data_IF_310823453046
#
_entry.id   IF_310823453046
#
_cell.length_a   1.000
_cell.length_b   1.000
_cell.length_c   1.000
_cell.angle_alpha   90.00
_cell.angle_beta   90.00
_cell.angle_gamma   90.00
#
_symmetry.space_group_name_H-M   'P 1'
#
loop_
_entity.id
_entity.type
_entity.pdbx_description
1 polymer ?
#
# COMPACT_ATOMS: atom_id res chain seq x y z
N UNK A 1 34.28 -19.14 0.28
CA UNK A 1 32.61 -19.32 0.47
C UNK A 1 31.80 -18.39 0.59
N UNK A 2 31.37 -17.58 -0.28
CA UNK A 2 30.99 -16.45 -0.08
C UNK A 2 29.65 -16.26 0.22
N UNK A 3 28.99 -15.78 1.63
CA UNK A 3 27.60 -16.38 1.94
C UNK A 3 26.88 -14.73 1.06
N UNK A 4 26.22 -14.99 0.42
CA UNK A 4 25.37 -13.96 -0.60
C UNK A 4 24.21 -14.81 -0.65
N UNK A 5 23.45 -13.88 0.74
CA UNK A 5 21.95 -13.74 1.40
C UNK A 5 21.35 -14.97 0.15
N UNK A 6 20.46 -15.69 0.82
CA UNK A 6 19.04 -16.32 0.78
C UNK A 6 17.68 -15.72 1.25
N UNK A 7 18.12 -14.35 1.20
CA UNK A 7 16.92 -13.45 1.42
C UNK A 7 16.51 -12.89 0.36
N UNK A 8 16.44 -12.74 -1.00
CA UNK A 8 15.68 -12.16 -1.94
C UNK A 8 15.26 -13.06 -3.35
N UNK A 9 14.30 -13.67 -2.66
CA UNK A 9 13.31 -14.76 -2.94
C UNK A 9 11.97 -13.34 -2.98
N UNK A 10 12.07 -12.65 -3.58
CA UNK A 10 11.14 -11.62 -3.76
C UNK A 10 10.09 -12.66 -4.44
N UNK A 11 8.50 -12.76 -4.14
CA UNK A 11 8.09 -13.71 -4.34
C UNK A 11 7.51 -13.17 -5.82
N UNK A 12 7.93 -14.56 -6.47
CA UNK A 12 8.20 -14.21 -7.81
C UNK A 12 6.33 -14.27 -8.17
N UNK A 13 5.77 -13.18 -8.30
CA UNK A 13 4.28 -13.33 -8.39
C UNK A 13 4.31 -11.78 -8.78
N UNK A 14 3.39 -10.97 -9.69
CA UNK A 14 3.16 -9.86 -10.03
C UNK A 14 2.11 -9.30 -9.05
N UNK A 15 2.47 -9.70 -8.07
CA UNK A 15 1.28 -8.69 -6.46
C UNK A 15 1.33 -7.49 -6.69
N UNK A 16 0.05 -6.83 -6.70
CA UNK A 16 0.14 -5.35 -7.27
C UNK A 16 0.54 -4.33 -5.94
N UNK A 17 1.62 -3.61 -6.42
CA UNK A 17 2.46 -2.86 -5.36
C UNK A 17 1.31 -1.91 -4.51
N UNK A 18 -0.03 -1.75 -5.14
CA UNK A 18 -1.19 -0.96 -4.39
C UNK A 18 -2.38 -1.89 -4.19
N UNK A 19 -2.43 -2.96 -3.49
CA UNK A 19 -3.70 -3.28 -3.14
C UNK A 19 -4.49 -4.25 -4.18
N UNK A 20 -5.75 -4.39 -4.30
CA UNK A 20 -6.33 -4.71 -5.42
C UNK A 20 -7.66 -4.04 -5.33
N UNK A 21 -8.47 -3.99 -6.67
CA UNK A 21 -9.84 -3.09 -7.24
C UNK A 21 -10.52 -2.57 -5.98
N UNK A 22 -10.39 -3.69 -4.82
CA UNK A 22 -11.47 -3.36 -3.28
C UNK A 22 -10.73 -3.19 -2.33
N UNK A 23 -9.57 -2.57 -2.18
CA UNK A 23 -8.91 -2.17 -1.03
C UNK A 23 -9.24 -1.05 -0.72
N UNK A 24 -9.52 -0.07 -1.48
CA UNK A 24 -9.95 1.13 -0.93
C UNK A 24 -11.12 1.27 -0.34
N UNK A 25 -12.03 0.31 -0.54
CA UNK A 25 -13.60 -0.06 -0.01
C UNK A 25 -13.51 -0.29 1.54
N UNK A 26 -12.21 -1.38 1.72
CA UNK A 26 -11.62 -1.85 2.66
C UNK A 26 -10.58 -1.08 4.25
N UNK A 27 -10.63 0.26 3.51
CA UNK A 27 -9.53 1.06 4.18
C UNK A 27 -10.81 2.33 5.14
N UNK A 28 -10.36 1.83 6.36
CA UNK A 28 -11.20 2.77 7.21
C UNK A 28 -10.07 2.80 8.39
N UNK A 29 -10.45 4.32 8.85
CA UNK A 29 -9.25 4.87 9.95
C UNK A 29 -9.97 4.82 11.10
N UNK A 30 -9.03 4.67 11.80
CA UNK A 30 -9.30 4.44 13.49
C UNK A 30 -9.64 5.67 14.47
N UNK A 31 -8.74 6.93 13.61
CA UNK A 31 -8.63 8.18 14.40
C UNK A 31 -8.89 9.43 13.63
N UNK A 32 -8.44 10.61 13.71
CA UNK A 32 -8.78 11.68 12.91
C UNK A 32 -7.93 12.20 11.82
N UNK A 33 -6.28 11.92 12.13
CA UNK A 33 -5.28 12.37 11.97
C UNK A 33 -5.06 10.87 10.18
N UNK A 34 -5.55 9.94 10.71
CA UNK A 34 -5.53 8.80 9.63
C UNK A 34 -6.69 9.16 8.86
N UNK A 35 -7.83 9.22 8.98
CA UNK A 35 -8.89 10.05 8.20
C UNK A 35 -8.42 11.12 7.59
N UNK A 36 -7.41 12.26 8.01
CA UNK A 36 -6.69 13.25 6.93
C UNK A 36 -5.97 12.57 6.02
N UNK A 37 -5.15 11.57 6.72
CA UNK A 37 -3.94 10.91 5.39
C UNK A 37 -4.93 10.05 4.42
N UNK A 38 -5.81 9.30 4.38
CA UNK A 38 -6.73 8.65 3.89
C UNK A 38 -7.22 10.22 2.83
N UNK A 39 -7.48 10.72 2.93
CA UNK A 39 -8.21 11.78 2.36
C UNK A 39 -6.75 12.57 1.23
N UNK A 40 -5.77 12.62 1.80
CA UNK A 40 -4.90 13.05 0.76
C UNK A 40 -4.03 12.12 -0.31
N UNK A 41 -4.33 10.59 -0.23
CA UNK A 41 -4.41 9.79 -1.03
C UNK A 41 -5.46 9.38 -2.00
N UNK A 42 -6.45 9.72 -1.76
CA UNK A 42 -7.94 9.78 -2.90
C UNK A 42 -7.56 10.65 -3.92
N UNK A 43 -7.26 9.69 -5.13
CA UNK A 43 -6.80 10.01 -6.51
C UNK A 43 -8.27 11.07 -6.85
N UNK A 44 -9.13 10.69 -6.23
CA UNK A 44 -10.77 12.10 -6.66
C UNK A 44 -10.58 13.02 -5.89
N UNK A 45 -9.64 13.54 -5.13
CA UNK A 45 -9.53 14.35 -4.05
C UNK A 45 -8.51 15.08 -4.08
N UNK A 46 -7.83 15.49 -5.20
CA UNK A 46 -6.54 16.20 -5.41
C UNK A 46 -6.68 17.47 -4.70
N UNK A 47 -5.68 17.81 -3.87
CA UNK A 47 -5.18 18.80 -3.16
C UNK A 47 -5.57 20.18 -4.06
N UNK A 48 -6.13 21.19 -3.57
CA UNK A 48 -6.82 22.33 -4.17
C UNK A 48 -5.14 23.80 -4.42
#
# INVERSE_FOLDING_TARGET
MDERRTDDQAPEGDSPLGGDDTTEEQLEADNPVEEETLQTLDPDNPPA
#
